data_IF_658908291981
#
_entry.id   IF_658908291981
#
_cell.length_a   1.000
_cell.length_b   1.000
_cell.length_c   1.000
_cell.angle_alpha   90.00
_cell.angle_beta   90.00
_cell.angle_gamma   90.00
#
_symmetry.space_group_name_H-M   'P 1'
#
loop_
_entity.id
_entity.type
_entity.pdbx_description
1 polymer ?
#
# COMPACT_ATOMS: atom_id res chain seq x y z
N UNK A 1 -4.06 -18.47 -34.04
CA UNK A 1 -5.54 -17.69 -34.06
C UNK A 1 -5.84 -16.22 -34.62
N UNK A 2 -5.41 -15.98 -35.03
CA UNK A 2 -4.74 -14.14 -35.54
C UNK A 2 -6.22 -13.83 -36.98
N UNK A 3 -7.47 -14.03 -36.71
CA UNK A 3 -7.98 -13.60 -37.57
C UNK A 3 -9.44 -13.26 -36.96
N UNK A 4 -10.38 -11.75 -37.69
CA UNK A 4 -10.87 -11.32 -37.36
C UNK A 4 -10.82 -9.94 -36.23
N UNK A 5 -9.92 -8.92 -37.10
CA UNK A 5 -9.75 -7.91 -36.65
C UNK A 5 -11.40 -6.99 -37.21
N UNK A 6 -12.14 -7.09 -35.76
CA UNK A 6 -13.62 -6.14 -36.29
C UNK A 6 -13.11 -5.05 -36.19
N UNK A 7 -13.18 -3.80 -37.24
CA UNK A 7 -13.20 -2.79 -37.28
C UNK A 7 -14.42 -1.79 -36.96
N UNK A 8 -15.22 -2.41 -35.99
CA UNK A 8 -16.05 -1.90 -35.10
C UNK A 8 -16.48 0.04 -34.98
N UNK A 9 -16.96 0.68 -36.20
CA UNK A 9 -16.86 2.35 -36.05
C UNK A 9 -17.78 2.62 -35.37
N UNK A 10 -17.47 3.12 -34.21
CA UNK A 10 -18.45 3.78 -33.03
C UNK A 10 -18.90 4.94 -33.42
N UNK A 11 -20.48 5.28 -33.71
CA UNK A 11 -21.31 6.41 -34.05
C UNK A 11 -22.02 6.47 -32.64
N UNK A 12 -22.19 7.65 -32.68
CA UNK A 12 -22.94 8.12 -30.71
C UNK A 12 -23.56 7.65 -30.46
N UNK A 13 -24.92 6.60 -31.21
CA UNK A 13 -25.53 5.76 -30.87
C UNK A 13 -25.10 4.50 -30.34
N UNK A 14 -24.14 4.19 -30.65
CA UNK A 14 -23.21 2.73 -30.62
C UNK A 14 -22.25 3.06 -29.41
N UNK A 15 -22.06 3.90 -29.04
CA UNK A 15 -21.28 4.70 -27.53
C UNK A 15 -22.85 4.80 -26.66
N UNK A 16 -23.33 4.88 -26.59
CA UNK A 16 -24.77 4.75 -25.67
C UNK A 16 -24.96 3.69 -25.70
N UNK A 17 -25.22 2.73 -26.39
CA UNK A 17 -25.69 1.10 -26.34
C UNK A 17 -24.53 0.64 -25.18
N UNK A 18 -23.58 0.74 -25.64
CA UNK A 18 -21.94 0.15 -25.09
C UNK A 18 -22.17 0.85 -23.53
N UNK A 19 -22.78 2.04 -22.79
CA UNK A 19 -22.53 2.45 -22.01
C UNK A 19 -24.02 1.44 -21.22
N UNK A 20 -25.14 1.33 -21.79
CA UNK A 20 -26.06 0.69 -21.55
C UNK A 20 -25.41 -0.65 -21.22
N UNK A 21 -24.74 -1.27 -21.76
CA UNK A 21 -24.16 -2.61 -21.56
C UNK A 21 -23.05 -2.92 -20.37
N UNK A 22 -22.53 -1.65 -20.16
CA UNK A 22 -22.09 -1.94 -19.67
C UNK A 22 -22.79 -1.33 -17.63
N UNK A 23 -23.55 -0.44 -17.89
CA UNK A 23 -24.54 -0.13 -16.58
C UNK A 23 -24.79 -1.47 -16.37
N UNK A 24 -25.88 -2.31 -17.44
CA UNK A 24 -26.43 -3.40 -17.31
C UNK A 24 -25.31 -4.31 -16.59
N UNK A 25 -24.30 -4.61 -17.35
CA UNK A 25 -22.73 -5.49 -16.36
C UNK A 25 -22.81 -5.70 -14.95
N UNK A 26 -22.33 -4.00 -14.46
CA UNK A 26 -22.33 -3.64 -13.11
C UNK A 26 -23.91 -3.74 -12.44
N UNK A 27 -24.58 -3.76 -12.65
CA UNK A 27 -25.77 -3.75 -11.60
C UNK A 27 -26.13 -5.15 -11.86
N UNK A 28 -26.16 -5.77 -12.71
CA UNK A 28 -26.65 -7.06 -12.59
C UNK A 28 -25.51 -8.38 -12.60
N UNK A 29 -24.18 -7.88 -12.78
CA UNK A 29 -22.77 -8.45 -12.66
C UNK A 29 -22.93 -9.91 -12.89
N UNK A 30 -22.96 -10.96 -12.56
CA UNK A 30 -23.25 -12.38 -13.19
C UNK A 30 -24.45 -13.15 -12.79
N UNK A 31 -25.61 -12.53 -12.40
CA UNK A 31 -26.93 -13.01 -11.51
C UNK A 31 -27.85 -13.71 -12.73
N UNK A 32 -27.49 -13.19 -14.37
CA UNK A 32 -27.97 -13.65 -15.25
C UNK A 32 -28.09 -14.61 -15.91
N UNK A 33 -27.38 -15.97 -15.29
CA UNK A 33 -26.70 -17.28 -15.44
C UNK A 33 -25.68 -17.18 -17.04
N UNK A 34 -25.59 -15.73 -17.70
CA UNK A 34 -25.27 -16.17 -18.74
C UNK A 34 -26.17 -15.64 -19.89
N UNK A 35 -27.60 -15.35 -19.87
CA UNK A 35 -28.07 -14.81 -20.46
C UNK A 35 -29.20 -13.53 -20.28
N UNK A 36 -28.96 -12.60 -21.28
CA UNK A 36 -29.39 -11.19 -21.21
C UNK A 36 -30.90 -11.23 -21.10
N UNK A 37 -30.97 -10.45 -20.15
CA UNK A 37 -32.34 -9.73 -19.31
C UNK A 37 -32.91 -9.01 -20.45
N UNK A 38 -34.38 -9.03 -20.79
CA UNK A 38 -35.12 -7.77 -21.75
C UNK A 38 -35.14 -7.07 -20.80
N UNK A 39 -35.17 -5.89 -21.52
CA UNK A 39 -35.04 -4.06 -21.06
C UNK A 39 -36.40 -4.17 -19.84
N UNK A 40 -37.31 -4.69 -20.20
CA UNK A 40 -38.29 -5.08 -18.84
C UNK A 40 -38.23 -5.56 -17.66
N UNK A 41 -37.72 -6.92 -17.85
CA UNK A 41 -36.82 -7.58 -16.81
C UNK A 41 -36.17 -6.48 -15.75
N UNK A 42 -35.05 -6.30 -16.86
CA UNK A 42 -33.77 -5.65 -16.33
C UNK A 42 -34.57 -4.17 -15.29
N UNK A 43 -35.41 -3.53 -15.92
CA UNK A 43 -35.97 -2.61 -15.09
C UNK A 43 -36.91 -3.00 -13.92
N UNK A 44 -37.46 -4.20 -13.63
CA UNK A 44 -38.30 -4.74 -13.10
C UNK A 44 -37.19 -5.26 -11.40
N UNK A 45 -35.79 -5.81 -12.04
CA UNK A 45 -34.79 -6.00 -11.45
C UNK A 45 -34.06 -4.82 -10.85
N UNK A 46 -33.89 -3.46 -11.38
CA UNK A 46 -33.68 -2.32 -10.53
C UNK A 46 -34.05 -1.71 -9.51
N UNK A 47 -35.97 -2.04 -9.92
CA UNK A 47 -36.79 -1.58 -9.29
C UNK A 47 -36.85 -2.77 -7.34
N UNK A 48 -36.30 -3.95 -7.94
CA UNK A 48 -36.15 -4.20 -6.36
C UNK A 48 -34.61 -4.72 -6.06
N UNK A 49 -33.56 -4.88 -6.78
CA UNK A 49 -32.30 -4.50 -6.16
C UNK A 49 -31.52 -3.58 -5.97
N UNK A 50 -31.77 -2.73 -6.36
CA UNK A 50 -30.97 -1.30 -6.09
C UNK A 50 -31.75 -0.57 -4.20
N UNK A 51 -32.72 -0.55 -4.06
CA UNK A 51 -33.34 -0.31 -2.29
C UNK A 51 -32.57 -1.32 -1.77
N UNK A 52 -32.85 -2.26 -2.24
CA UNK A 52 -32.02 -3.52 -1.42
C UNK A 52 -30.87 -3.34 -0.88
N UNK A 53 -29.45 -3.57 -1.86
CA UNK A 53 -28.35 -3.03 -2.29
C UNK A 53 -28.15 -1.51 -1.30
N UNK A 54 -28.85 -0.57 -1.36
CA UNK A 54 -28.50 0.68 -0.85
C UNK A 54 -28.71 0.89 0.72
N UNK A 55 -29.79 0.08 1.26
CA UNK A 55 -29.87 -0.53 2.46
C UNK A 55 -29.18 -1.66 3.10
N UNK A 56 -29.07 -2.87 2.81
CA UNK A 56 -28.38 -3.88 3.32
C UNK A 56 -26.91 -4.12 2.32
N UNK A 57 -26.14 -3.41 2.36
CA UNK A 57 -24.84 -3.56 1.67
C UNK A 57 -24.01 -3.59 2.22
N UNK A 58 -23.27 -4.90 2.44
CA UNK A 58 -21.73 -5.34 3.04
C UNK A 58 -20.73 -4.71 2.66
N UNK A 59 -19.43 -4.71 4.26
CA UNK A 59 -18.78 -3.94 3.42
C UNK A 59 -17.53 -5.41 3.81
N UNK A 60 -16.57 -5.37 3.22
CA UNK A 60 -15.88 -6.74 3.08
C UNK A 60 -14.30 -6.35 3.59
N UNK A 61 -13.52 -6.35 4.17
CA UNK A 61 -12.23 -6.20 3.92
C UNK A 61 -11.68 -7.48 4.76
N UNK A 62 -10.20 -6.95 4.74
CA UNK A 62 -8.71 -8.15 4.89
C UNK A 62 -8.02 -7.11 5.80
N UNK A 63 -8.48 -7.14 6.97
CA UNK A 63 -8.38 -6.54 8.09
C UNK A 63 -6.95 -7.05 8.86
N UNK A 64 -6.32 -5.96 9.04
CA UNK A 64 -4.65 -6.32 10.55
C UNK A 64 -5.41 -6.49 11.60
N UNK A 65 -5.09 -6.88 12.39
CA UNK A 65 -5.40 -7.05 14.14
C UNK A 65 -4.90 -5.71 14.88
N UNK A 66 -4.42 -4.72 14.13
CA UNK A 66 -3.84 -3.21 14.47
C UNK A 66 -5.52 -2.30 14.34
N UNK A 67 -6.50 -3.11 13.24
CA UNK A 67 -7.74 -2.29 12.97
C UNK A 67 -7.55 -1.49 11.44
N UNK A 68 -6.43 -2.00 11.03
CA UNK A 68 -6.64 -1.77 9.43
C UNK A 68 -6.38 -2.20 8.49
N UNK A 69 -7.68 -2.06 7.71
CA UNK A 69 -8.03 -2.45 6.42
C UNK A 69 -7.34 -2.83 5.62
N UNK A 70 -6.18 -4.07 5.40
CA UNK A 70 -4.87 -3.99 4.18
C UNK A 70 -5.68 -4.16 3.29
N UNK A 71 -6.48 -4.92 2.94
CA UNK A 71 -7.26 -4.95 1.23
C UNK A 71 -8.92 -4.83 1.49
N UNK A 72 -9.45 -3.52 0.64
CA UNK A 72 -10.86 -3.77 0.39
C UNK A 72 -11.46 -4.71 -0.78
N UNK A 73 -12.66 -5.44 -0.43
CA UNK A 73 -12.58 -6.47 -1.57
C UNK A 73 -13.80 -5.84 -2.02
N UNK A 74 -13.61 -6.04 -3.68
CA UNK A 74 -14.56 -5.56 -4.52
C UNK A 74 -15.16 -6.78 -5.56
N UNK A 75 -16.09 -6.12 -6.45
CA UNK A 75 -16.62 -7.58 -6.96
C UNK A 75 -16.02 -8.36 -7.97
N UNK A 76 -14.69 -7.88 -8.29
CA UNK A 76 -13.27 -8.43 -9.22
C UNK A 76 -12.36 -9.18 -8.47
N UNK A 77 -12.08 -9.48 -7.18
CA UNK A 77 -11.49 -10.12 -6.07
C UNK A 77 -11.68 -11.32 -5.82
N UNK A 78 -11.12 -11.87 -6.15
CA UNK A 78 -10.95 -13.49 -6.33
C UNK A 78 -10.76 -14.16 -5.28
N UNK A 79 -11.63 -15.01 -4.48
CA UNK A 79 -11.80 -15.71 -3.18
C UNK A 79 -10.76 -16.80 -2.87
N UNK A 80 -10.49 -17.30 -2.39
CA UNK A 80 -9.80 -18.52 -1.82
C UNK A 80 -10.26 -19.70 -3.12
N UNK A 81 -11.82 -20.02 -3.29
CA UNK A 81 -12.02 -20.63 -4.38
C UNK A 81 -11.77 -20.30 -6.08
N UNK A 82 -11.06 -19.53 -5.99
CA UNK A 82 -10.76 -18.71 -7.31
C UNK A 82 -11.86 -17.93 -7.83
N UNK A 83 -13.32 -18.11 -7.50
CA UNK A 83 -14.42 -17.10 -8.10
C UNK A 83 -14.63 -15.97 -7.36
N UNK A 84 -14.81 -14.97 -8.05
CA UNK A 84 -14.62 -13.78 -7.87
C UNK A 84 -15.73 -13.61 -6.59
N UNK A 85 -15.38 -11.81 -5.97
CA UNK A 85 -16.63 -11.78 -4.61
C UNK A 85 -17.64 -11.25 -5.55
N UNK A 86 -18.11 -10.96 -6.39
CA UNK A 86 -19.39 -11.14 -7.36
C UNK A 86 -20.29 -12.20 -7.84
N UNK A 87 -19.63 -13.45 -7.36
CA UNK A 87 -19.89 -14.86 -7.66
C UNK A 87 -20.46 -15.41 -6.69
N UNK A 88 -20.49 -14.56 -5.09
CA UNK A 88 -20.55 -15.02 -3.87
C UNK A 88 -21.99 -14.26 -3.24
N UNK A 89 -22.84 -14.84 -2.64
CA UNK A 89 -24.19 -14.25 -2.29
C UNK A 89 -24.04 -13.15 -1.44
N UNK A 90 -23.36 -12.00 -1.96
CA UNK A 90 -23.29 -10.38 -1.27
C UNK A 90 -24.73 -9.88 -0.92
N UNK A 91 -25.72 -10.07 -1.38
CA UNK A 91 -27.21 -9.71 -1.41
C UNK A 91 -28.22 -10.11 -0.42
N UNK A 92 -28.88 -9.47 0.67
CA UNK A 92 -29.29 -9.99 1.76
C UNK A 92 -30.45 -9.07 1.66
N UNK A 93 -32.15 -10.07 1.84
CA UNK A 93 -33.13 -9.09 2.22
C UNK A 93 -33.68 -8.60 3.87
N UNK A 94 -32.77 -9.28 4.33
CA UNK A 94 -32.53 -9.40 5.71
C UNK A 94 -31.28 -10.06 5.97
N UNK A 95 -30.58 -8.72 7.00
CA UNK A 95 -29.36 -8.96 7.01
C UNK A 95 -29.12 -10.73 8.39
N UNK A 96 -28.44 -11.20 8.08
CA UNK A 96 -28.19 -11.83 9.28
C UNK A 96 -27.82 -11.88 10.47
N UNK A 97 -28.42 -11.57 11.46
CA UNK A 97 -27.82 -11.18 13.31
C UNK A 97 -26.59 -11.98 13.71
N UNK A 98 -26.79 -13.27 13.06
CA UNK A 98 -25.28 -14.52 13.45
C UNK A 98 -24.05 -14.21 13.08
N UNK A 99 -23.10 -13.33 13.56
CA UNK A 99 -21.52 -13.47 12.81
C UNK A 99 -20.54 -14.79 12.87
N UNK A 100 -19.60 -14.63 12.03
CA UNK A 100 -19.59 -13.78 10.89
C UNK A 100 -20.91 -14.21 9.79
N UNK A 101 -21.44 -12.70 8.60
CA UNK A 101 -22.10 -13.44 7.96
C UNK A 101 -20.91 -14.30 6.69
N UNK A 102 -22.14 -15.27 6.87
CA UNK A 102 -21.39 -16.17 5.63
C UNK A 102 -22.08 -16.19 3.80
N UNK A 103 -20.84 -15.72 3.09
CA UNK A 103 -20.87 -15.67 2.03
C UNK A 103 -20.91 -16.66 1.23
N UNK A 104 -22.15 -17.64 0.95
CA UNK A 104 -21.52 -18.78 0.03
C UNK A 104 -21.37 -18.60 -1.42
N UNK A 105 -20.53 -18.91 -2.33
CA UNK A 105 -20.04 -19.28 -3.52
C UNK A 105 -21.67 -19.90 -4.20
N UNK A 106 -21.92 -18.97 -5.22
CA UNK A 106 -23.24 -19.45 -6.02
C UNK A 106 -22.38 -20.28 -7.37
N UNK A 107 -21.52 -20.06 -7.86
CA UNK A 107 -20.71 -21.18 -9.01
C UNK A 107 -21.07 -22.75 -8.75
N UNK A 108 -22.11 -23.39 -9.59
CA UNK A 108 -22.04 -24.39 -9.58
C UNK A 108 -21.17 -25.18 -9.94
N UNK A 109 -21.47 -26.58 -8.72
CA UNK A 109 -20.73 -27.50 -7.97
C UNK A 109 -19.56 -26.60 -7.38
N UNK A 110 -19.01 -25.33 -6.34
CA UNK A 110 -17.98 -25.30 -5.85
C UNK A 110 -18.92 -24.83 -4.32
N UNK A 111 -18.06 -25.57 -3.36
CA UNK A 111 -18.30 -26.14 -1.65
C UNK A 111 -17.81 -24.94 -0.91
N UNK A 112 -17.45 -23.79 -1.33
CA UNK A 112 -17.21 -22.73 -0.86
C UNK A 112 -18.73 -21.80 0.09
N UNK A 113 -18.02 -22.16 1.17
CA UNK A 113 -19.41 -21.74 2.23
C UNK A 113 -19.30 -20.16 2.94
N UNK A 114 -18.11 -19.92 2.87
CA UNK A 114 -17.60 -17.77 2.88
C UNK A 114 -16.66 -17.85 1.61
N UNK A 115 -16.99 -16.57 1.76
CA UNK A 115 -16.25 -15.56 0.84
C UNK A 115 -14.49 -15.51 2.21
N UNK A 116 -13.38 -15.85 1.66
CA UNK A 116 -12.11 -15.45 1.87
C UNK A 116 -11.02 -15.23 1.11
N UNK A 117 -10.46 -14.30 1.73
CA UNK A 117 -9.50 -13.76 0.37
C UNK A 117 -7.86 -14.56 0.39
N UNK A 118 -7.22 -14.45 -0.24
CA UNK A 118 -5.85 -14.97 -0.03
C UNK A 118 -5.32 -13.83 -0.82
N UNK A 119 -4.49 -13.16 -0.40
CA UNK A 119 -3.28 -11.73 -1.03
C UNK A 119 -2.39 -12.69 -1.92
N UNK A 120 -2.59 -12.04 -3.28
CA UNK A 120 -1.00 -12.08 -3.83
C UNK A 120 0.12 -11.46 -3.83
N UNK A 121 1.41 -11.80 -3.66
CA UNK A 121 2.61 -11.30 -3.75
C UNK A 121 2.85 -11.00 -5.27
N UNK A 122 2.73 -9.83 -5.46
CA UNK A 122 2.32 -8.83 -6.75
C UNK A 122 1.43 -9.61 -7.53
N UNK A 123 2.16 -10.34 -8.40
CA UNK A 123 1.50 -11.34 -9.57
C UNK A 123 1.24 -12.85 -8.99
N UNK A 124 2.03 -12.78 -8.34
CA UNK A 124 2.37 -14.37 -8.16
C UNK A 124 1.30 -14.60 -7.01
N UNK A 125 0.84 -15.95 -7.14
CA UNK A 125 0.03 -16.44 -5.89
C UNK A 125 1.08 -16.72 -4.59
N UNK A 126 0.32 -16.67 -3.33
CA UNK A 126 1.20 -17.23 -1.89
C UNK A 126 1.03 -18.08 -1.61
N UNK A 127 2.41 -18.97 -0.85
CA UNK A 127 2.27 -20.39 -0.89
C UNK A 127 1.87 -20.69 0.75
N UNK A 128 1.45 -21.83 0.65
CA UNK A 128 1.32 -22.68 2.05
C UNK A 128 2.35 -22.95 2.48
N UNK A 129 2.58 -23.20 4.02
CA UNK A 129 3.80 -24.20 4.37
C UNK A 129 3.80 -25.14 4.13
N UNK A 130 2.97 -26.04 3.11
CA UNK A 130 3.57 -27.19 2.39
C UNK A 130 3.48 -26.98 1.16
N UNK A 131 4.69 -25.50 0.67
CA UNK A 131 5.02 -25.25 -0.91
C UNK A 131 3.80 -25.34 -1.50
N UNK A 132 2.81 -25.60 -1.69
CA UNK A 132 1.86 -25.36 -2.49
C UNK A 132 0.63 -24.06 -2.70
N UNK A 133 0.24 -23.72 -3.84
CA UNK A 133 -0.10 -22.45 -4.17
C UNK A 133 -1.75 -22.41 -3.40
N UNK A 134 -2.56 -21.38 -3.47
CA UNK A 134 -3.75 -21.22 -2.72
C UNK A 134 -4.70 -22.60 -4.00
N UNK A 135 -4.65 -22.13 -5.08
CA UNK A 135 -5.28 -23.60 -6.13
C UNK A 135 -5.33 -24.38 -5.73
N UNK A 136 -4.08 -25.28 -5.53
CA UNK A 136 -4.40 -26.56 -5.11
C UNK A 136 -4.34 -27.05 -3.60
N UNK A 137 -5.27 -26.26 -2.69
CA UNK A 137 -5.89 -26.52 -2.08
C UNK A 137 -7.47 -27.08 -1.81
N UNK A 138 -8.34 -27.21 -0.99
CA UNK A 138 -9.66 -27.16 -0.75
C UNK A 138 -10.48 -25.42 -0.50
N UNK A 139 -11.20 -25.34 -1.03
CA UNK A 139 -12.19 -24.35 -0.74
C UNK A 139 -13.07 -24.34 0.76
N UNK A 140 -13.14 -25.74 1.15
CA UNK A 140 -13.54 -25.64 2.37
C UNK A 140 -12.79 -25.52 3.50
N UNK A 141 -12.90 -24.90 4.72
CA UNK A 141 -11.61 -24.68 5.89
C UNK A 141 -11.54 -26.03 6.69
N UNK A 142 -10.58 -26.55 6.95
CA UNK A 142 -9.60 -25.32 6.85
C UNK A 142 -8.38 -25.39 5.47
N UNK A 143 -9.00 -25.49 4.85
CA UNK A 143 -8.29 -25.30 3.11
C UNK A 143 -7.17 -26.19 3.07
N UNK A 144 -7.16 -27.47 3.28
CA UNK A 144 -6.35 -28.71 3.56
C UNK A 144 -5.56 -28.59 1.61
N UNK A 145 -4.87 -29.31 1.59
CA UNK A 145 -3.81 -29.45 0.54
C UNK A 145 -4.31 -30.45 -0.33
N UNK A 146 -4.75 -30.13 -1.58
CA UNK A 146 -5.65 -31.84 -2.63
C UNK A 146 -4.56 -32.44 -3.43
N UNK A 147 -3.50 -32.19 -3.54
CA UNK A 147 -2.06 -32.22 -3.99
C UNK A 147 -1.69 -33.79 -3.29
N UNK A 148 -1.56 -34.84 -4.42
CA UNK A 148 -0.99 -36.16 -4.07
C UNK A 148 0.48 -36.04 -3.47
N UNK A 149 0.42 -37.00 -2.20
CA UNK A 149 1.85 -37.03 -1.46
C UNK A 149 2.14 -35.88 -0.36
N UNK A 150 1.21 -34.66 0.00
CA UNK A 150 0.76 -33.75 0.87
C UNK A 150 0.51 -33.68 2.09
N UNK A 151 1.25 -34.65 3.29
CA UNK A 151 0.60 -35.22 3.77
C UNK A 151 0.54 -33.96 5.27
N UNK A 152 1.76 -33.18 5.83
CA UNK A 152 1.49 -32.76 6.52
C UNK A 152 1.19 -30.86 6.09
N UNK A 153 0.10 -31.01 5.35
CA UNK A 153 -0.89 -29.72 5.44
C UNK A 153 -1.94 -30.21 6.12
N UNK A 154 -2.27 -29.24 7.36
CA UNK A 154 -3.21 -29.45 8.04
C UNK A 154 -4.30 -28.13 7.92
N UNK A 155 -4.02 -26.97 6.96
CA UNK A 155 -4.50 -26.32 6.01
C UNK A 155 -3.74 -25.08 5.64
N UNK A 156 -4.54 -24.06 4.94
CA UNK A 156 -3.81 -22.94 4.46
C UNK A 156 -2.76 -22.31 5.25
N UNK A 157 -1.48 -21.75 5.17
CA UNK A 157 -0.99 -21.00 6.26
C UNK A 157 0.25 -20.96 5.57
N UNK A 158 0.36 -19.33 5.73
CA UNK A 158 1.90 -18.96 4.80
C UNK A 158 2.79 -18.17 5.29
N UNK A 159 3.60 -18.36 4.96
CA UNK A 159 4.61 -17.11 5.52
C UNK A 159 4.49 -15.91 4.97
N UNK A 160 3.66 -15.73 4.27
CA UNK A 160 3.26 -13.99 3.60
C UNK A 160 3.37 -13.06 4.87
N UNK A 161 4.31 -11.79 4.49
CA UNK A 161 4.12 -10.58 4.96
C UNK A 161 3.47 -9.60 4.29
N UNK A 162 1.79 -9.11 4.72
CA UNK A 162 1.36 -8.35 3.97
C UNK A 162 1.94 -6.95 4.51
N UNK A 163 1.86 -5.68 3.57
CA UNK A 163 2.03 -4.31 3.53
C UNK A 163 2.50 -3.75 5.14
N UNK A 164 1.11 -4.26 5.79
CA UNK A 164 1.34 -3.43 7.02
C UNK A 164 2.25 -4.01 7.78
N UNK A 165 3.28 -4.89 7.64
CA UNK A 165 3.98 -5.67 8.40
C UNK A 165 3.43 -6.68 9.23
N UNK A 166 1.74 -7.24 9.13
CA UNK A 166 1.69 -8.48 9.26
C UNK A 166 1.60 -9.83 8.80
N UNK A 167 1.35 -10.90 9.37
CA UNK A 167 1.49 -12.47 8.65
C UNK A 167 0.08 -12.42 8.31
N UNK A 168 0.08 -13.58 7.34
CA UNK A 168 -1.31 -13.49 6.77
C UNK A 168 -2.33 -14.40 7.94
N UNK A 169 -1.63 -15.13 9.18
CA UNK A 169 -2.73 -15.60 9.82
C UNK A 169 -3.45 -14.63 10.88
N UNK A 170 -2.52 -13.42 11.05
CA UNK A 170 -2.96 -12.22 11.81
C UNK A 170 -4.57 -11.56 11.33
N UNK A 171 -4.42 -11.58 10.03
CA UNK A 171 -5.32 -11.00 9.57
C UNK A 171 -6.84 -12.33 9.23
N UNK A 172 -7.78 -10.60 9.58
CA UNK A 172 -9.50 -11.75 9.28
C UNK A 172 -9.97 -10.83 8.16
N UNK A 173 -10.97 -11.59 8.05
CA UNK A 173 -11.86 -11.48 6.54
C UNK A 173 -13.04 -10.75 8.21
N UNK A 174 -13.23 -9.55 7.68
CA UNK A 174 -14.39 -9.27 8.38
C UNK A 174 -15.69 -8.57 7.04
N UNK A 175 -16.49 -8.67 7.29
CA UNK A 175 -17.76 -8.69 6.59
C UNK A 175 -18.82 -7.78 7.71
N UNK A 176 -18.71 -6.69 7.75
CA UNK A 176 -19.63 -5.21 8.62
C UNK A 176 -20.71 -4.71 7.94
N UNK A 177 -21.90 -4.47 8.82
CA UNK A 177 -23.15 -3.68 7.71
C UNK A 177 -22.50 -1.80 7.92
N UNK A 178 -23.03 -1.11 7.31
CA UNK A 178 -22.91 0.06 7.30
C UNK A 178 -22.40 0.76 8.52
N UNK A 179 -23.71 0.41 9.80
CA UNK A 179 -23.89 1.04 10.76
C UNK A 179 -22.63 0.23 11.76
N UNK A 180 -21.76 -0.95 11.56
CA UNK A 180 -20.64 -1.28 12.36
C UNK A 180 -19.19 -0.74 11.41
N UNK A 181 -19.60 -0.61 10.56
CA UNK A 181 -18.46 0.15 9.63
C UNK A 181 -17.89 1.40 10.19
N UNK A 182 -19.30 2.56 10.57
CA UNK A 182 -19.42 3.40 11.51
C UNK A 182 -19.09 3.44 12.20
N UNK A 183 -19.36 2.66 13.24
CA UNK A 183 -19.09 2.23 14.72
C UNK A 183 -17.41 1.78 15.09
N UNK A 184 -16.64 1.37 13.82
CA UNK A 184 -15.36 1.17 14.11
C UNK A 184 -14.66 2.28 13.31
N UNK A 185 -15.09 3.65 12.98
CA UNK A 185 -14.61 4.69 12.80
C UNK A 185 -14.21 4.77 11.25
N UNK A 186 -14.55 3.40 10.37
CA UNK A 186 -14.18 3.66 8.98
C UNK A 186 -14.53 3.82 8.01
N UNK A 187 -14.43 4.57 6.64
CA UNK A 187 -15.26 5.24 5.84
C UNK A 187 -16.25 4.61 5.00
N UNK A 188 -17.50 5.04 5.21
CA UNK A 188 -18.65 3.91 4.30
C UNK A 188 -18.84 4.51 2.81
N UNK A 189 -18.37 5.91 2.26
CA UNK A 189 -18.24 6.08 1.02
C UNK A 189 -19.53 6.75 0.65
N UNK A 190 -19.94 6.92 -0.93
CA UNK A 190 -20.92 7.11 -1.19
C UNK A 190 -22.18 5.58 -1.79
N UNK A 191 -23.38 5.41 -1.57
CA UNK A 191 -24.32 4.63 -1.57
C UNK A 191 -24.09 3.99 -3.12
N UNK A 192 -23.68 2.98 -4.00
CA UNK A 192 -23.52 2.40 -5.15
C UNK A 192 -24.78 1.53 -5.46
N UNK A 193 -25.11 1.57 -6.35
CA UNK A 193 -25.91 0.65 -6.96
C UNK A 193 -25.78 -0.80 -7.42
N UNK A 194 -24.34 -0.68 -7.82
CA UNK A 194 -23.41 -2.29 -8.21
C UNK A 194 -23.62 -3.46 -7.44
N UNK A 195 -23.60 -4.43 -8.25
CA UNK A 195 -23.41 -5.71 -7.81
C UNK A 195 -22.12 -5.57 -6.58
N UNK A 196 -22.37 -6.18 -5.68
CA UNK A 196 -20.78 -6.54 -4.84
C UNK A 196 -19.92 -5.58 -4.78
N UNK A 197 -19.87 -4.51 -4.38
CA UNK A 197 -19.25 -3.49 -4.34
C UNK A 197 -17.89 -3.83 -2.87
N UNK A 198 -18.79 -4.59 -2.21
CA UNK A 198 -18.19 -4.60 -0.34
C UNK A 198 -17.36 -3.33 -0.20
N UNK A 199 -16.00 -3.72 0.32
CA UNK A 199 -15.49 -2.69 0.72
C UNK A 199 -14.91 -1.97 0.19
N UNK A 200 -15.20 -1.50 -1.11
CA UNK A 200 -14.51 -0.22 -1.79
C UNK A 200 -15.79 0.88 -2.08
N UNK A 201 -15.09 1.74 -1.29
CA UNK A 201 -15.88 3.52 -0.81
C UNK A 201 -15.43 4.75 -1.11
N UNK A 202 -13.97 4.29 -2.28
CA UNK A 202 -13.97 5.39 -3.28
C UNK A 202 -12.61 5.15 -4.22
N UNK A 203 -12.29 5.72 -4.74
CA UNK A 203 -10.57 5.62 -5.37
C UNK A 203 -9.64 5.18 -4.32
N UNK A 204 -9.34 5.93 -3.23
CA UNK A 204 -8.37 5.49 -2.19
C UNK A 204 -8.32 3.84 -2.01
N UNK A 205 -9.96 3.22 -1.81
CA UNK A 205 -10.18 1.99 -1.48
C UNK A 205 -9.26 0.90 -2.22
N UNK A 206 -9.40 1.20 -3.57
CA UNK A 206 -8.12 0.56 -4.30
C UNK A 206 -6.75 0.24 -3.84
N UNK A 207 -6.00 1.15 -3.39
CA UNK A 207 -4.89 1.05 -2.76
C UNK A 207 -4.61 0.25 -1.56
N UNK A 208 -3.95 -0.74 -0.91
CA UNK A 208 -3.23 -1.17 -0.08
C UNK A 208 -3.88 -0.37 1.36
N UNK A 209 -4.34 -1.19 2.21
CA UNK A 209 -4.22 -0.06 3.86
C UNK A 209 -3.23 0.58 3.74
N UNK A 210 -1.45 0.12 3.66
CA UNK A 210 -0.76 0.96 4.47
C UNK A 210 -0.61 1.94 3.71
N UNK A 211 -0.98 2.34 2.50
CA UNK A 211 -0.37 3.41 1.53
C UNK A 211 -1.82 4.09 1.09
N UNK A 212 -3.00 4.56 2.15
CA UNK A 212 -4.35 4.77 2.10
C UNK A 212 -3.67 5.98 3.38
N UNK A 213 -4.19 7.58 3.55
CA UNK A 213 -3.97 8.26 4.39
C UNK A 213 -5.27 8.24 4.78
N UNK A 214 -6.70 7.77 3.97
CA UNK A 214 -7.92 7.51 5.20
C UNK A 214 -7.93 6.91 6.60
N UNK A 215 -8.96 7.05 7.69
CA UNK A 215 -8.67 5.92 8.57
C UNK A 215 -9.34 4.48 8.32
N UNK A 216 -9.68 4.17 7.22
CA UNK A 216 -9.21 2.13 6.99
C UNK A 216 -7.62 2.22 6.96
N UNK A 217 -6.86 2.79 6.67
CA UNK A 217 -5.05 2.82 6.19
C UNK A 217 -4.15 3.47 7.62
N UNK A 218 -2.99 4.00 6.95
CA UNK A 218 -2.18 4.24 7.78
C UNK A 218 -3.04 5.56 8.59
N UNK A 219 -4.08 6.20 8.25
CA UNK A 219 -4.45 7.21 8.33
C UNK A 219 -3.54 8.49 7.88
N UNK A 220 -3.93 9.79 8.01
CA UNK A 220 -2.99 10.74 8.02
C UNK A 220 -2.05 11.01 9.35
N UNK A 221 -1.24 11.57 9.53
CA UNK A 221 0.03 11.88 10.29
C UNK A 221 -1.02 13.04 10.92
N UNK A 222 -0.69 12.57 12.16
CA UNK A 222 -1.22 13.74 13.35
C UNK A 222 -0.85 15.12 12.85
N UNK A 223 -1.19 16.40 13.47
CA UNK A 223 -1.09 17.75 13.00
C UNK A 223 0.21 18.04 13.32
N UNK A 224 1.00 17.52 14.81
CA UNK A 224 1.72 17.39 15.92
C UNK A 224 3.48 16.99 14.94
N UNK A 225 2.69 15.90 14.53
CA UNK A 225 4.24 15.43 13.18
C UNK A 225 3.94 16.06 12.60
N UNK A 226 2.92 17.22 11.47
CA UNK A 226 2.69 17.56 10.11
C UNK A 226 3.61 18.94 10.58
N UNK A 227 3.54 19.27 11.70
CA UNK A 227 4.33 20.92 12.26
C UNK A 227 5.31 20.91 12.62
N UNK A 228 5.91 19.82 13.07
CA UNK A 228 6.97 19.60 13.29
C UNK A 228 8.37 20.11 12.57
N UNK A 229 9.29 20.90 13.48
CA UNK A 229 10.40 21.87 12.95
C UNK A 229 10.88 20.97 11.61
N UNK A 230 11.60 21.32 10.61
CA UNK A 230 12.37 20.36 9.71
C UNK A 230 14.04 20.28 10.44
N UNK A 231 14.16 18.99 10.65
CA UNK A 231 15.06 18.53 12.02
C UNK A 231 16.38 17.79 10.41
N UNK A 232 17.59 18.04 11.35
CA UNK A 232 19.08 16.83 10.49
C UNK A 232 18.28 15.72 10.21
N UNK A 233 17.53 14.99 10.91
CA UNK A 233 17.36 13.86 10.41
C UNK A 233 16.11 13.50 9.14
N UNK A 234 15.49 14.72 8.99
CA UNK A 234 14.71 15.25 7.32
C UNK A 234 15.15 15.21 6.22
N UNK A 235 14.56 14.37 5.63
CA UNK A 235 14.43 14.09 3.94
C UNK A 235 15.29 15.55 3.58
N UNK A 236 16.75 14.97 2.92
CA UNK A 236 17.39 15.75 1.95
C UNK A 236 16.70 17.07 1.29
N UNK A 237 15.14 16.66 0.93
CA UNK A 237 15.02 17.67 0.01
C UNK A 237 13.85 18.71 0.99
N UNK A 238 13.65 18.74 2.08
CA UNK A 238 13.20 19.72 2.97
C UNK A 238 14.30 20.23 3.98
N UNK A 239 15.35 19.52 3.72
CA UNK A 239 16.73 20.57 4.41
C UNK A 239 17.46 21.79 3.23
N UNK A 240 17.09 21.08 2.29
CA UNK A 240 17.74 22.21 1.11
C UNK A 240 16.81 23.12 1.07
N UNK A 241 15.36 23.19 1.19
CA UNK A 241 14.42 24.40 0.92
C UNK A 241 14.01 24.93 2.40
N UNK A 242 14.67 24.55 3.69
CA UNK A 242 14.17 25.31 4.69
C UNK A 242 13.91 26.89 4.48
N UNK A 243 14.99 27.24 4.06
CA UNK A 243 14.73 28.83 4.38
C UNK A 243 13.25 29.54 3.05
N UNK A 244 13.51 28.83 2.06
CA UNK A 244 12.55 29.23 1.31
C UNK A 244 10.84 28.62 1.45
N UNK A 245 11.00 27.64 2.58
CA UNK A 245 9.52 27.36 3.54
C UNK A 245 9.29 28.51 4.27
N UNK A 246 10.42 28.33 5.15
CA UNK A 246 10.25 29.81 6.08
C UNK A 246 9.70 31.12 5.64
N UNK A 247 10.46 31.80 4.31
CA UNK A 247 10.38 33.06 3.76
C UNK A 247 8.68 33.08 3.41
N UNK A 248 7.97 32.12 3.28
CA UNK A 248 6.92 31.74 2.39
C UNK A 248 5.74 31.91 3.72
N UNK A 249 6.09 30.86 4.87
CA UNK A 249 5.32 31.00 5.79
C UNK A 249 5.04 32.03 6.38
N UNK A 250 6.33 32.57 6.22
CA UNK A 250 6.22 34.64 6.99
C UNK A 250 5.27 35.31 6.29
N UNK A 251 5.43 35.48 5.07
CA UNK A 251 4.50 35.87 3.85
C UNK A 251 2.79 35.72 3.84
N UNK A 252 2.52 34.09 4.06
CA UNK A 252 1.57 33.65 4.63
C UNK A 252 1.10 34.33 5.84
N UNK A 253 1.81 34.76 6.36
CA UNK A 253 1.45 35.15 8.32
C UNK A 253 1.10 36.80 7.76
N UNK A 254 1.97 37.41 6.96
CA UNK A 254 1.59 38.71 6.62
C UNK A 254 0.39 39.43 6.03
N UNK A 255 -0.02 37.99 4.77
CA UNK A 255 -1.06 38.20 4.26
C UNK A 255 -2.70 38.40 4.63
N UNK A 256 -2.36 37.44 5.87
CA UNK A 256 -3.67 36.67 6.89
C UNK A 256 -4.18 37.47 7.66
N UNK A 257 -3.76 38.43 7.44
CA UNK A 257 -4.03 40.11 8.63
C UNK A 257 -4.06 40.00 10.71
N UNK A 258 -3.40 38.87 10.65
CA UNK A 258 -2.95 38.71 12.06
C UNK A 258 -2.32 39.81 12.52
N UNK A 259 -2.20 40.61 13.06
CA UNK A 259 -1.87 41.77 13.62
C UNK A 259 -2.99 41.46 15.02
N UNK A 260 -2.35 40.38 15.44
CA UNK A 260 -2.24 40.79 17.30
C UNK A 260 -2.60 39.76 18.05
N UNK A 261 -1.02 39.48 19.26
CA UNK A 261 -1.13 38.44 20.15
C UNK A 261 -1.01 37.19 19.76
N UNK A 262 0.36 36.63 19.20
CA UNK A 262 0.95 35.55 19.59
C UNK A 262 2.35 35.38 20.11
N UNK A 263 2.33 36.07 21.40
CA UNK A 263 3.46 36.04 21.88
C UNK A 263 4.31 34.71 22.84
N UNK A 264 3.73 33.98 21.92
CA UNK A 264 4.02 32.23 22.66
C UNK A 264 3.83 31.22 21.55
N UNK A 265 5.01 31.18 21.11
CA UNK A 265 5.60 30.28 20.36
C UNK A 265 7.14 31.03 20.77
N UNK A 266 7.65 30.69 22.12
CA UNK A 266 8.94 30.46 22.00
C UNK A 266 9.64 29.20 20.78
N UNK A 267 10.30 29.61 20.32
CA UNK A 267 11.33 28.86 19.71
C UNK A 267 12.40 29.40 20.77
N UNK A 268 12.61 27.98 21.49
CA UNK A 268 13.72 28.29 22.08
C UNK A 268 14.62 27.52 21.41
N UNK A 269 15.83 28.21 21.16
CA UNK A 269 17.09 27.12 20.39
C UNK A 269 17.22 27.38 18.44
N UNK A 270 17.27 28.83 18.67
CA UNK A 270 18.64 28.66 17.42
C UNK A 270 19.18 29.98 17.80
N UNK A 271 19.54 30.36 19.14
CA UNK A 271 20.41 31.25 19.31
C UNK A 271 21.71 31.16 19.89
N UNK A 272 22.04 30.17 19.75
CA UNK A 272 22.79 29.69 20.83
C UNK A 272 24.14 29.21 19.79
N UNK A 273 24.98 30.11 20.00
CA UNK A 273 26.69 29.99 18.89
C UNK A 273 27.12 29.04 18.64
N UNK A 274 27.11 28.39 19.89
CA UNK A 274 27.82 26.74 20.14
C UNK A 274 26.90 25.86 19.24
N UNK A 275 25.78 25.48 18.53
CA UNK A 275 25.03 24.59 17.38
C UNK A 275 25.65 24.13 16.31
N UNK A 276 26.76 23.21 16.15
CA UNK A 276 27.06 22.62 14.89
C UNK A 276 26.74 22.65 13.48
N UNK A 277 25.48 22.75 13.94
CA UNK A 277 24.36 22.72 12.76
C UNK A 277 24.81 24.37 12.16
N UNK A 278 25.27 25.77 12.95
CA UNK A 278 25.25 26.80 12.43
C UNK A 278 26.52 26.64 11.73
N UNK A 279 27.73 26.14 12.32
CA UNK A 279 29.20 26.02 12.02
C UNK A 279 29.35 25.56 10.65
N UNK A 280 28.55 24.30 10.23
CA UNK A 280 28.88 23.57 9.11
C UNK A 280 28.26 24.15 8.46
N UNK A 281 26.96 24.86 8.32
CA UNK A 281 26.25 25.59 7.24
C UNK A 281 26.85 27.09 6.93
N UNK A 282 27.28 27.93 8.09
CA UNK A 282 28.44 29.22 7.32
C UNK A 282 29.20 28.00 6.85
N UNK A 283 30.32 27.44 7.55
CA UNK A 283 31.31 26.65 6.65
C UNK A 283 31.28 26.67 5.15
N UNK A 284 29.85 26.19 5.02
CA UNK A 284 29.42 25.50 3.27
C UNK A 284 29.03 26.87 2.80
N UNK A 285 28.20 27.47 3.33
CA UNK A 285 28.26 29.24 2.95
C UNK A 285 29.22 29.97 2.23
N UNK A 286 30.62 29.82 3.46
CA UNK A 286 31.71 30.57 2.94
C UNK A 286 32.61 30.03 1.86
N UNK A 287 32.28 28.58 1.29
CA UNK A 287 32.93 27.84 0.19
C UNK A 287 32.31 28.19 -1.12
N UNK A 288 30.67 28.73 -1.52
CA UNK A 288 30.53 29.06 -2.41
C UNK A 288 31.05 30.84 -2.72
N UNK A 289 31.14 30.64 -4.04
CA UNK A 289 31.96 31.72 -4.91
C UNK A 289 30.08 32.57 -4.49
N UNK A 290 30.03 33.85 -4.34
CA UNK A 290 29.24 35.16 -4.27
C UNK A 290 28.92 35.67 -5.74
N UNK A 291 27.55 35.66 -6.29
CA UNK A 291 27.34 36.10 -7.19
C UNK A 291 28.28 37.31 -7.42
N UNK A 292 28.76 37.58 -8.64
CA UNK A 292 29.52 39.07 -9.19
C UNK A 292 31.04 39.12 -8.46
N UNK A 293 31.51 38.44 -7.28
CA UNK A 293 32.69 38.21 -6.68
C UNK A 293 34.15 37.93 -8.56
N UNK A 294 34.94 38.67 -7.88
CA UNK A 294 36.21 38.26 -9.07
C UNK A 294 36.52 37.01 -8.09
N UNK A 295 37.66 36.39 -8.66
CA UNK A 295 38.24 35.00 -8.51
C UNK A 295 39.00 35.60 -7.49
N UNK A 296 40.00 36.83 -7.78
CA UNK A 296 41.01 36.92 -6.66
C UNK A 296 40.20 37.35 -5.40
N UNK A 297 39.55 37.89 -5.69
CA UNK A 297 38.38 38.36 -4.23
C UNK A 297 37.98 37.57 -3.53
N UNK A 298 37.77 36.34 -3.83
CA UNK A 298 37.11 35.10 -3.52
C UNK A 298 38.13 33.92 -2.59
N UNK A 299 39.66 34.02 -3.48
CA UNK A 299 40.75 33.71 -2.67
C UNK A 299 41.03 34.16 -1.52
N UNK A 300 40.90 35.37 -1.59
CA UNK A 300 41.23 36.77 -0.70
C UNK A 300 40.63 36.88 0.38
N UNK A 301 39.30 35.93 0.47
CA UNK A 301 38.45 36.05 1.49
C UNK A 301 38.32 35.33 1.94
N UNK A 302 38.36 34.11 1.61
CA UNK A 302 38.94 32.71 2.00
C UNK A 302 40.76 32.74 2.98
N UNK A 303 41.52 33.28 2.24
CA UNK A 303 42.58 33.08 2.83
C UNK A 303 42.38 33.84 4.53
N UNK A 304 42.20 34.94 4.11
CA UNK A 304 41.43 36.25 5.40
C UNK A 304 40.69 35.17 6.47
N UNK A 305 39.73 34.82 5.92
CA UNK A 305 38.64 33.98 6.94
C UNK A 305 39.73 32.71 7.69
N UNK A 306 40.02 31.76 6.82
CA UNK A 306 41.53 30.77 7.05
C UNK A 306 42.62 31.45 8.21
N UNK A 307 42.84 32.46 8.40
CA UNK A 307 43.90 33.44 9.00
C UNK A 307 43.42 33.53 10.36
N UNK A 308 41.92 34.09 9.96
CA UNK A 308 41.09 34.88 11.54
C UNK A 308 40.44 33.29 12.30
N UNK A 309 40.22 32.03 11.96
CA UNK A 309 40.19 31.13 12.50
C UNK A 309 40.70 30.40 13.21
N UNK A 310 42.26 30.92 13.80
CA UNK A 310 42.96 30.46 14.51
C UNK A 310 43.61 29.38 14.47
N UNK A 311 44.78 29.17 14.88
CA UNK A 311 45.64 27.44 14.95
C UNK A 311 45.00 26.90 16.14
N UNK A 312 43.60 26.29 15.78
CA UNK A 312 43.55 25.06 17.18
C UNK A 312 43.99 23.79 16.63
N UNK A 313 45.31 23.34 17.75
CA UNK A 313 45.74 22.29 17.48
C UNK A 313 44.67 21.11 17.82
N UNK A 314 44.10 20.73 16.61
CA UNK A 314 43.16 19.27 16.64
C UNK A 314 44.11 18.44 16.77
N UNK A 315 43.79 17.70 17.92
CA UNK A 315 44.82 16.84 18.54
C UNK A 315 43.65 15.66 17.74
N UNK A 316 44.73 14.90 16.78
CA UNK A 316 44.30 13.81 15.89
C UNK A 316 43.50 12.88 16.35
N UNK A 317 42.11 12.70 16.56
CA UNK A 317 41.10 11.24 17.25
C UNK A 317 40.80 10.65 15.74
N UNK A 318 41.37 10.40 14.64
CA UNK A 318 41.19 10.51 13.67
C UNK A 318 42.52 10.11 13.01
N UNK A 319 43.35 8.78 13.80
CA UNK A 319 44.47 8.30 12.76
C UNK A 319 44.55 8.29 11.04
N UNK A 320 45.21 9.25 10.68
CA UNK A 320 45.61 8.33 9.30
C UNK A 320 45.21 7.29 8.55
N UNK A 321 44.37 7.80 7.85
CA UNK A 321 43.79 7.26 6.47
C UNK A 321 44.80 7.13 5.32
N UNK A 322 45.95 6.95 5.43
CA UNK A 322 46.68 6.31 4.15
C UNK A 322 45.85 6.76 2.59
N UNK A 323 45.98 6.84 1.61
CA UNK A 323 45.99 7.30 0.36
C UNK A 323 45.58 5.59 -0.25
N UNK A 324 44.37 4.59 -0.33
CA UNK A 324 44.58 3.41 -0.60
C UNK A 324 44.55 3.70 -1.94
N UNK A 325 45.93 2.82 -2.46
CA UNK A 325 45.82 2.16 -3.59
C UNK A 325 44.73 1.09 -3.74
N UNK A 326 43.87 1.17 -5.28
CA UNK A 326 43.31 -0.14 -5.63
C UNK A 326 44.19 -1.26 -6.09
N UNK A 327 44.66 -2.06 -5.42
CA UNK A 327 44.86 -3.57 -5.68
C UNK A 327 43.99 -4.38 -6.29
N UNK A 328 44.09 -4.45 -7.31
CA UNK A 328 43.22 -5.71 -8.03
C UNK A 328 43.08 -6.95 -7.39
N UNK A 329 41.36 -7.34 -7.62
CA UNK A 329 41.33 -8.59 -6.82
C UNK A 329 41.98 -9.83 -7.15
N UNK A 330 42.59 -10.48 -6.27
CA UNK A 330 43.08 -11.63 -6.48
C UNK A 330 42.51 -12.93 -6.73
N UNK A 331 42.41 -13.58 -7.56
CA UNK A 331 41.63 -14.86 -7.82
C UNK A 331 41.47 -15.64 -6.43
N UNK A 332 40.25 -16.40 -7.16
CA UNK A 332 39.69 -17.36 -5.39
C UNK A 332 40.91 -18.26 -5.58
N UNK A 333 40.27 -18.82 -4.23
CA UNK A 333 41.26 -19.91 -3.95
C UNK A 333 40.20 -21.50 -4.18
N UNK A 334 40.79 -22.12 -5.10
CA UNK A 334 40.12 -23.08 -5.61
C UNK A 334 39.90 -24.01 -4.00
N UNK A 335 38.36 -24.57 -4.30
CA UNK A 335 37.97 -25.26 -3.47
C UNK A 335 38.72 -26.85 -3.64
N UNK A 336 39.89 -27.23 -2.25
CA UNK A 336 40.16 -28.38 -1.76
C UNK A 336 38.97 -29.75 -2.46
N UNK A 337 38.96 -30.20 -2.72
CA UNK A 337 37.92 -31.81 -2.68
C UNK A 337 38.86 -32.38 -1.75
N UNK A 338 37.62 -32.68 -0.73
CA UNK A 338 38.09 -33.75 0.36
C UNK A 338 37.76 -35.05 -0.41
N UNK A 339 38.07 -36.20 -0.73
CA UNK A 339 38.42 -37.28 -1.29
C UNK A 339 36.92 -38.31 -0.40
N UNK A 340 35.85 -38.49 -1.37
CA UNK A 340 35.16 -39.34 -0.29
C UNK A 340 35.57 -41.00 -0.76
N UNK A 341 35.74 -41.75 0.95
CA UNK A 341 35.55 -43.04 0.78
C UNK A 341 35.11 -43.99 -0.54
N UNK A 342 35.54 -44.74 -1.10
CA UNK A 342 35.08 -45.88 -2.18
C UNK A 342 34.20 -46.65 -1.52
N UNK A 343 33.19 -47.16 -1.57
CA UNK A 343 32.22 -48.41 -1.43
C UNK A 343 32.82 -49.24 -2.50
N UNK A 344 33.12 -50.69 -2.21
CA UNK A 344 33.12 -51.70 -3.33
C UNK A 344 31.69 -51.98 -3.89
N UNK A 345 31.46 -51.98 -4.95
CA UNK A 345 30.72 -52.36 -6.08
C UNK A 345 30.72 -53.81 -5.99
N UNK A 346 29.58 -54.55 -6.07
CA UNK A 346 29.87 -56.12 -6.23
C UNK A 346 30.08 -56.35 -7.68
N UNK A 347 31.36 -57.79 -7.64
CA UNK A 347 31.21 -57.94 -8.98
C UNK A 347 29.92 -59.16 -9.30
N UNK A 348 29.41 -58.83 -10.77
CA UNK A 348 28.56 -60.05 -11.58
C UNK A 348 29.43 -60.27 -12.25
#
# INVERSE_FOLDING_TARGET
MAERQYHLKFDNKNAQAVDEYLEYKRIVGDDDGGELMTPDQFEEYKKKVLPMRMKNRLFVSYSAPTGMDCKMIGPETPCFCTHRYKQHKTDFEVIPTDRPIKLPCRQRGCKCATYHFAPLNGSQPIRCTCKHTSEEHSEEQPYRCKKRGCIKCTGFTSSFTCGCGGSYKQHKMIVETAEEREARGHPIGQATPYAAMGGITGFSSLADGYMRLDPSGRGAPNKGFLEQSITSADNPFLRSNVQAIKSHQMQKNMLKGEREQNKQLHVNGIDDPDDEIFSDLTERVSQMKRPGEADMDYYERRYQEKKAGGRANVTDSYGQLGAGTRKAIDDKPRSARTPQPRTPQPRK
#
